data_IF_699397325470
#
_entry.id   IF_699397325470
#
_cell.length_a   1.000
_cell.length_b   1.000
_cell.length_c   1.000
_cell.angle_alpha   90.00
_cell.angle_beta   90.00
_cell.angle_gamma   90.00
#
_symmetry.space_group_name_H-M   'P 1'
#
loop_
_entity.id
_entity.type
_entity.pdbx_description
1 polymer ?
#
# COMPACT_ATOMS: atom_id res chain seq x y z
N UNK A 1 8.16 -17.12 0.30
CA UNK A 1 7.85 -16.57 -1.26
C UNK A 1 8.00 -17.65 -2.64
N UNK A 2 8.78 -18.54 -2.52
CA UNK A 2 9.35 -19.56 -3.45
C UNK A 2 7.98 -20.39 -3.48
N UNK A 3 7.85 -21.18 -2.40
CA UNK A 3 6.82 -21.90 -2.11
C UNK A 3 5.17 -21.38 -2.97
N UNK A 4 5.26 -20.30 -2.40
CA UNK A 4 3.89 -19.71 -2.49
C UNK A 4 4.24 -19.66 -4.16
N UNK A 5 4.90 -19.18 -4.93
CA UNK A 5 5.06 -18.98 -6.29
C UNK A 5 4.99 -20.54 -7.05
N UNK A 6 6.31 -21.34 -6.33
CA UNK A 6 5.66 -22.76 -6.71
C UNK A 6 4.17 -23.64 -7.06
N UNK A 7 3.78 -23.46 -6.27
CA UNK A 7 2.27 -23.89 -5.54
C UNK A 7 1.58 -23.25 -6.32
N UNK A 8 1.40 -21.91 -6.73
CA UNK A 8 0.33 -20.90 -7.57
C UNK A 8 0.60 -21.53 -8.95
N UNK A 9 2.20 -21.64 -9.63
CA UNK A 9 2.28 -21.89 -11.01
C UNK A 9 2.18 -23.65 -11.07
N UNK A 10 1.76 -23.94 -9.96
CA UNK A 10 1.74 -25.74 -10.09
C UNK A 10 -0.30 -25.93 -9.99
N UNK A 11 -0.73 -24.87 -9.67
CA UNK A 11 -2.50 -24.78 -9.72
C UNK A 11 -2.45 -23.88 -10.72
N UNK A 12 -2.06 -23.24 -11.04
CA UNK A 12 -2.23 -23.03 -13.14
C UNK A 12 -2.16 -23.81 -14.37
N UNK A 13 -1.12 -24.66 -13.47
CA UNK A 13 -0.88 -25.92 -14.66
C UNK A 13 -2.13 -26.66 -14.51
N UNK A 14 -2.39 -27.21 -13.60
CA UNK A 14 -3.24 -28.38 -13.10
C UNK A 14 -5.36 -27.53 -13.66
N UNK A 15 -5.14 -26.26 -13.34
CA UNK A 15 -6.15 -25.41 -13.78
C UNK A 15 -6.35 -25.82 -15.08
N UNK A 16 -5.28 -25.33 -15.79
CA UNK A 16 -5.03 -25.17 -17.01
C UNK A 16 -5.90 -26.55 -17.63
N UNK A 17 -4.83 -27.37 -17.38
CA UNK A 17 -5.34 -29.12 -17.84
C UNK A 17 -6.83 -29.24 -17.63
N UNK A 18 -7.52 -29.00 -16.56
CA UNK A 18 -8.89 -29.10 -16.22
C UNK A 18 -9.94 -27.70 -17.21
N UNK A 19 -9.45 -27.22 -17.85
CA UNK A 19 -9.80 -25.83 -18.34
C UNK A 19 -9.95 -26.44 -19.82
N UNK A 20 -9.28 -27.47 -20.30
CA UNK A 20 -9.06 -27.73 -21.69
C UNK A 20 -7.58 -26.94 -22.28
N UNK A 21 -6.78 -26.47 -21.86
CA UNK A 21 -5.76 -25.71 -22.00
C UNK A 21 -5.76 -24.10 -21.97
N UNK A 22 -4.55 -23.86 -21.79
CA UNK A 22 -4.73 -22.50 -21.99
C UNK A 22 -5.01 -21.66 -23.49
N UNK A 23 -5.01 -22.19 -24.65
CA UNK A 23 -5.96 -21.74 -25.53
C UNK A 23 -7.86 -21.64 -25.16
N UNK A 24 -7.98 -22.61 -24.45
CA UNK A 24 -9.25 -22.36 -24.19
C UNK A 24 -10.09 -20.96 -23.09
N UNK A 25 -8.55 -20.77 -22.83
CA UNK A 25 -9.46 -19.93 -21.17
C UNK A 25 -8.24 -18.55 -21.40
N UNK A 26 -7.35 -18.45 -22.80
CA UNK A 26 -7.66 -16.96 -23.41
C UNK A 26 -8.68 -17.04 -24.41
N UNK A 27 -9.63 -18.15 -25.16
CA UNK A 27 -10.57 -17.87 -26.15
C UNK A 27 -11.74 -17.28 -25.06
N UNK A 28 -12.14 -17.92 -23.84
CA UNK A 28 -13.26 -18.22 -22.79
C UNK A 28 -12.71 -16.76 -22.56
N UNK A 29 -11.75 -15.98 -22.12
CA UNK A 29 -11.66 -14.58 -21.89
C UNK A 29 -12.03 -13.61 -22.76
N UNK A 30 -11.59 -13.74 -24.04
CA UNK A 30 -11.75 -12.70 -25.37
C UNK A 30 -13.37 -12.91 -25.58
N UNK A 31 -14.15 -14.23 -25.58
CA UNK A 31 -15.55 -14.36 -25.50
C UNK A 31 -16.07 -13.33 -24.56
N UNK A 32 -16.03 -12.90 -23.09
CA UNK A 32 -16.33 -12.18 -22.15
C UNK A 32 -15.85 -11.19 -22.28
N UNK A 33 -14.35 -10.32 -22.70
CA UNK A 33 -14.07 -9.64 -22.79
C UNK A 33 -13.11 -9.07 -21.59
N UNK A 34 -12.65 -10.14 -21.41
CA UNK A 34 -12.03 -9.60 -19.47
C UNK A 34 -10.93 -9.22 -20.29
N UNK A 35 -10.56 -8.69 -21.04
CA UNK A 35 -9.21 -8.60 -21.35
C UNK A 35 -8.77 -6.87 -20.99
N UNK A 36 -10.08 -6.21 -21.20
CA UNK A 36 -10.01 -4.50 -21.35
C UNK A 36 -9.81 -4.01 -19.75
N UNK A 37 -8.73 -3.77 -19.75
CA UNK A 37 -7.86 -3.18 -18.92
C UNK A 37 -7.77 -1.69 -18.93
N UNK A 38 -8.32 -1.29 -19.77
CA UNK A 38 -9.07 0.70 -19.98
C UNK A 38 -10.31 0.56 -19.55
N UNK A 39 -10.61 2.12 -18.79
CA UNK A 39 -12.11 2.26 -18.70
C UNK A 39 -12.91 2.43 -19.78
N UNK A 40 -14.35 2.66 -19.61
CA UNK A 40 -15.24 3.10 -20.76
C UNK A 40 -14.48 4.87 -21.25
N UNK A 41 -14.82 4.81 -22.58
CA UNK A 41 -14.13 6.60 -22.82
C UNK A 41 -14.94 7.55 -22.77
N UNK A 42 -15.25 7.56 -21.30
CA UNK A 42 -16.31 8.43 -20.56
C UNK A 42 -14.67 9.01 -19.93
N UNK A 43 -15.36 10.58 -19.37
CA UNK A 43 -14.60 11.57 -18.84
C UNK A 43 -14.28 11.29 -17.29
N UNK A 44 -16.08 10.34 -16.90
CA UNK A 44 -16.38 9.98 -15.41
C UNK A 44 -15.16 8.40 -15.19
N UNK A 45 -15.27 7.80 -16.25
CA UNK A 45 -14.71 6.64 -16.38
C UNK A 45 -12.73 6.52 -16.02
N UNK A 46 -12.37 7.47 -16.31
CA UNK A 46 -10.89 7.85 -16.77
C UNK A 46 -10.62 8.38 -15.44
N UNK A 47 -11.53 9.82 -14.87
CA UNK A 47 -11.31 9.95 -13.46
C UNK A 47 -11.20 9.22 -12.64
N UNK A 48 -12.66 7.68 -12.38
CA UNK A 48 -11.93 6.60 -11.67
C UNK A 48 -10.87 6.29 -11.82
N UNK A 49 -10.49 5.21 -12.87
CA UNK A 49 -9.37 4.77 -13.28
C UNK A 49 -7.90 5.52 -12.57
N UNK A 50 -8.04 6.87 -13.29
CA UNK A 50 -6.86 7.05 -12.58
C UNK A 50 -6.71 7.39 -10.51
N UNK A 51 -8.20 7.75 -10.49
CA UNK A 51 -8.21 7.68 -9.19
C UNK A 51 -7.24 6.21 -8.50
N UNK A 52 -8.04 5.02 -8.95
CA UNK A 52 -7.93 3.67 -8.14
C UNK A 52 -6.48 3.65 -8.55
N UNK A 53 -5.73 4.03 -9.59
CA UNK A 53 -4.41 3.94 -9.93
C UNK A 53 -3.37 4.30 -9.08
N UNK A 54 -3.81 5.64 -9.10
CA UNK A 54 -3.21 6.90 -7.89
C UNK A 54 -3.41 6.17 -6.69
N UNK A 55 -4.19 6.15 -5.78
CA UNK A 55 -5.04 4.93 -4.72
C UNK A 55 -3.81 3.75 -4.41
N UNK A 56 -3.16 2.99 -5.61
CA UNK A 56 -2.84 1.26 -5.83
C UNK A 56 -1.11 1.79 -5.78
N UNK A 57 -0.65 2.63 -6.75
CA UNK A 57 -0.01 2.81 -7.11
C UNK A 57 1.39 3.96 -5.90
N UNK A 58 0.40 4.99 -5.85
CA UNK A 58 1.05 5.60 -4.66
C UNK A 58 0.79 5.98 -3.13
N UNK A 59 -0.28 4.78 -2.91
CA UNK A 59 -0.45 4.82 -1.62
C UNK A 59 0.30 4.49 -0.64
N UNK A 60 0.95 3.24 -1.37
CA UNK A 60 2.01 2.22 -0.66
C UNK A 60 3.35 2.73 -0.18
N UNK A 61 3.50 4.00 -0.74
CA UNK A 61 5.20 4.64 -1.03
C UNK A 61 5.01 5.68 0.65
N UNK A 62 4.03 6.04 1.03
CA UNK A 62 4.34 6.93 2.70
C UNK A 62 3.90 5.75 3.46
N UNK A 63 3.70 4.58 3.67
CA UNK A 63 3.77 3.41 4.33
C UNK A 63 4.99 2.99 5.21
N UNK A 64 4.40 2.63 6.93
CA UNK A 64 5.85 2.60 7.51
C UNK A 64 6.45 1.23 7.09
N UNK A 65 5.79 0.26 7.32
CA UNK A 65 6.29 -1.19 6.46
C UNK A 65 7.09 -1.02 5.71
N UNK A 66 7.26 -0.66 4.26
CA UNK A 66 7.29 -0.08 3.34
C UNK A 66 8.98 0.12 3.62
N UNK A 67 8.86 1.47 4.11
CA UNK A 67 10.19 2.34 4.77
C UNK A 67 11.26 1.42 5.61
N UNK A 68 10.12 0.57 6.50
CA UNK A 68 11.18 -0.15 7.44
C UNK A 68 12.00 -1.06 6.94
N UNK A 69 11.85 -1.69 5.66
CA UNK A 69 12.41 -2.69 4.69
C UNK A 69 13.41 -2.20 4.31
N UNK A 70 12.43 -0.87 3.37
CA UNK A 70 14.09 -0.09 2.76
C UNK A 70 14.53 0.20 3.27
N UNK A 71 14.50 1.02 4.34
CA UNK A 71 15.97 1.64 5.33
C UNK A 71 16.75 0.49 6.18
N UNK A 72 16.07 -0.98 6.08
CA UNK A 72 17.23 -1.96 6.84
C UNK A 72 17.66 -2.63 5.89
N UNK A 73 17.88 -2.41 4.30
CA UNK A 73 19.13 -3.11 3.42
C UNK A 73 20.44 -2.41 3.76
N UNK A 74 21.28 -3.48 3.58
CA UNK A 74 22.65 -3.35 3.83
C UNK A 74 23.67 -2.45 3.33
N UNK A 75 22.86 -1.91 1.74
CA UNK A 75 23.81 -0.71 1.32
C UNK A 75 22.92 0.18 0.59
N UNK A 76 22.32 1.34 -0.28
CA UNK A 76 22.09 1.89 -0.95
C UNK A 76 21.44 1.09 -2.26
N UNK A 77 22.30 0.78 -2.51
CA UNK A 77 22.39 -0.07 -3.92
C UNK A 77 21.45 -1.13 -4.10
N UNK A 78 21.17 -2.24 -2.43
CA UNK A 78 20.39 -3.21 -2.37
C UNK A 78 19.09 -2.31 -1.78
N UNK A 79 19.15 -1.13 -1.26
CA UNK A 79 17.87 -0.38 -0.77
C UNK A 79 16.99 0.35 -2.55
N UNK A 80 17.67 0.32 -3.47
CA UNK A 80 17.40 0.19 -4.34
C UNK A 80 16.83 -0.55 -5.34
N UNK A 81 17.69 -1.15 -5.75
CA UNK A 81 17.53 -2.41 -6.33
C UNK A 81 16.58 -3.47 -6.02
N UNK A 82 16.58 -4.02 -4.49
CA UNK A 82 15.26 -4.61 -4.11
C UNK A 82 13.97 -4.96 -4.57
N UNK A 83 13.60 -3.21 -3.79
CA UNK A 83 12.00 -2.68 -4.76
C UNK A 83 11.62 -2.78 -6.20
N UNK A 84 12.88 -2.66 -6.77
CA UNK A 84 12.69 -2.46 -8.30
C UNK A 84 12.82 -3.63 -8.94
N UNK A 85 13.67 -4.63 -8.48
CA UNK A 85 13.51 -6.14 -9.42
C UNK A 85 12.21 -6.96 -8.50
N UNK A 86 12.33 -6.24 -7.38
CA UNK A 86 10.54 -7.33 -6.61
C UNK A 86 9.10 -6.86 -7.35
N UNK A 87 9.62 -5.39 -7.73
CA UNK A 87 8.15 -5.14 -8.71
C UNK A 87 8.16 -5.22 -10.21
N UNK A 88 9.43 -5.72 -10.77
CA UNK A 88 8.92 -6.61 -11.87
C UNK A 88 8.69 -7.59 -11.78
N UNK A 89 9.24 -8.36 -10.77
CA UNK A 89 8.70 -9.82 -10.49
C UNK A 89 7.56 -10.09 -10.21
N UNK A 90 6.96 -8.97 -9.11
CA UNK A 90 5.34 -8.79 -9.17
C UNK A 90 4.45 -8.62 -10.20
N UNK A 91 5.14 -7.87 -10.98
CA UNK A 91 4.02 -7.47 -12.25
C UNK A 91 3.92 -9.03 -13.11
N UNK A 92 5.17 -9.09 -13.14
CA UNK A 92 4.82 -10.61 -14.19
C UNK A 92 4.47 -12.01 -13.50
N UNK A 93 4.37 -12.35 -12.34
CA UNK A 93 4.01 -13.04 -11.44
C UNK A 93 2.14 -12.37 -10.95
N UNK A 94 1.91 -11.21 -11.36
CA UNK A 94 0.16 -10.83 -11.11
C UNK A 94 -0.65 -11.70 -11.96
N UNK A 95 0.39 -11.91 -13.55
CA UNK A 95 -0.68 -12.85 -14.24
C UNK A 95 -1.45 -13.93 -14.09
N UNK A 96 -0.25 -14.98 -13.40
CA UNK A 96 -0.76 -16.06 -12.50
C UNK A 96 -2.23 -16.49 -12.02
N UNK A 97 -1.97 -15.78 -10.85
CA UNK A 97 -3.49 -15.75 -10.24
C UNK A 97 -4.81 -14.99 -11.21
N UNK A 98 -4.64 -14.33 -11.67
CA UNK A 98 -5.32 -13.75 -13.04
C UNK A 98 -5.93 -15.16 -14.17
N UNK A 99 -5.01 -16.00 -14.83
CA UNK A 99 -5.06 -16.52 -15.50
C UNK A 99 -5.74 -17.82 -14.24
N UNK A 100 -5.65 -17.95 -13.41
CA UNK A 100 -6.34 -19.14 -12.61
C UNK A 100 -7.61 -18.54 -12.18
N UNK A 101 -8.31 -17.44 -11.76
CA UNK A 101 -9.38 -16.91 -11.93
C UNK A 101 -10.00 -17.33 -13.17
N UNK A 102 -9.60 -16.92 -14.10
CA UNK A 102 -10.46 -16.93 -15.59
C UNK A 102 -10.43 -18.43 -15.41
N UNK A 103 -9.69 -19.72 -15.50
CA UNK A 103 -9.73 -20.99 -15.56
C UNK A 103 -10.77 -21.80 -14.69
N UNK A 104 -10.95 -21.46 -13.25
CA UNK A 104 -12.02 -21.28 -12.19
C UNK A 104 -13.31 -20.89 -12.83
N UNK A 105 -13.51 -19.75 -13.98
CA UNK A 105 -14.60 -19.74 -14.27
C UNK A 105 -14.91 -20.43 -15.67
N UNK A 106 -13.99 -20.91 -16.09
CA UNK A 106 -14.41 -22.42 -17.04
C UNK A 106 -14.66 -23.77 -16.43
N UNK A 107 -13.95 -24.05 -15.35
CA UNK A 107 -13.97 -25.30 -14.72
C UNK A 107 -15.53 -25.30 -13.60
N UNK A 108 -15.85 -24.37 -13.43
CA UNK A 108 -16.66 -24.10 -12.45
C UNK A 108 -18.24 -23.24 -12.75
N UNK A 109 -18.62 -22.69 -14.14
CA UNK A 109 -19.04 -21.62 -14.33
C UNK A 109 -20.37 -21.03 -13.40
N UNK A 110 -21.09 -22.35 -12.94
CA UNK A 110 -22.22 -22.06 -12.01
C UNK A 110 -21.52 -21.57 -10.36
N UNK A 111 -21.07 -21.99 -10.15
CA UNK A 111 -19.98 -21.39 -8.91
C UNK A 111 -19.32 -20.42 -8.92
N UNK A 112 -18.70 -20.24 -10.05
CA UNK A 112 -17.90 -18.77 -10.19
C UNK A 112 -18.67 -17.47 -10.54
N UNK A 113 -20.12 -17.84 -10.94
CA UNK A 113 -20.63 -16.87 -11.18
C UNK A 113 -21.92 -16.46 -10.18
N UNK A 114 -22.31 -17.48 -8.77
CA UNK A 114 -22.43 -17.04 -7.66
C UNK A 114 -21.68 -16.51 -7.03
N UNK A 115 -20.16 -16.59 -6.87
CA UNK A 115 -19.21 -16.18 -6.02
C UNK A 115 -18.54 -15.05 -6.31
N UNK A 116 -18.15 -14.43 -7.84
CA UNK A 116 -18.27 -13.08 -8.40
C UNK A 116 -18.90 -12.59 -7.65
N UNK A 117 -20.54 -12.76 -7.64
CA UNK A 117 -21.65 -11.38 -6.70
C UNK A 117 -21.20 -11.48 -5.20
N UNK A 118 -20.75 -12.65 -4.52
CA UNK A 118 -21.28 -12.58 -3.46
C UNK A 118 -19.92 -12.78 -2.45
N UNK A 119 -19.19 -13.17 -2.78
CA UNK A 119 -17.80 -13.11 -2.16
C UNK A 119 -16.30 -13.91 -3.02
N UNK A 120 -15.72 -12.64 -4.03
CA UNK A 120 -15.20 -13.38 -4.76
C UNK A 120 -13.50 -13.86 -4.67
N UNK A 121 -13.24 -13.30 -3.40
CA UNK A 121 -12.08 -13.93 -2.75
C UNK A 121 -12.44 -15.72 -2.41
N UNK A 122 -13.54 -16.34 -2.55
CA UNK A 122 -13.49 -17.22 -2.17
C UNK A 122 -13.12 -18.32 -3.54
N UNK A 123 -13.19 -17.52 -4.68
CA UNK A 123 -13.00 -18.30 -5.82
C UNK A 123 -12.31 -19.10 -6.03
N UNK A 124 -11.15 -18.67 -5.81
CA UNK A 124 -9.30 -19.26 -5.97
C UNK A 124 -9.49 -20.50 -4.91
N UNK A 125 -9.74 -20.44 -3.51
CA UNK A 125 -9.85 -21.21 -2.57
C UNK A 125 -11.17 -22.32 -2.28
N UNK A 126 -11.67 -22.00 -3.44
CA UNK A 126 -13.06 -23.11 -3.47
C UNK A 126 -12.01 -23.99 -4.83
N UNK A 127 -11.81 -23.31 -6.07
CA UNK A 127 -10.96 -24.17 -6.99
C UNK A 127 -10.00 -25.12 -6.32
N UNK A 128 -9.21 -24.86 -5.49
CA UNK A 128 -8.30 -25.60 -4.83
C UNK A 128 -8.60 -26.84 -4.26
N UNK A 129 -9.56 -26.28 -3.40
CA UNK A 129 -10.13 -27.31 -2.03
C UNK A 129 -10.83 -28.15 -3.12
N UNK A 130 -11.83 -27.82 -3.81
CA UNK A 130 -12.67 -29.02 -5.01
C UNK A 130 -12.11 -30.02 -6.04
N UNK A 131 -11.32 -29.29 -6.58
CA UNK A 131 -10.35 -29.64 -8.44
C UNK A 131 -9.17 -30.05 -7.91
N UNK A 132 -8.55 -29.57 -6.95
CA UNK A 132 -6.87 -29.85 -6.44
C UNK A 132 -6.54 -31.13 -6.34
N UNK A 133 -5.68 -32.10 -6.39
CA UNK A 133 -4.84 -32.89 -5.41
C UNK A 133 -4.53 -32.84 -4.24
N UNK A 134 -5.10 -33.88 -3.40
CA UNK A 134 -4.71 -33.66 -1.86
C UNK A 134 -3.33 -33.19 -1.69
N UNK A 135 -2.47 -33.25 -1.64
CA UNK A 135 -0.68 -32.20 -1.94
C UNK A 135 -0.73 -31.18 -2.04
N UNK A 136 -1.58 -30.86 -3.24
CA UNK A 136 -1.40 -29.41 -3.43
C UNK A 136 -2.18 -28.45 -3.01
N UNK A 137 -3.70 -28.84 -2.27
CA UNK A 137 -3.92 -28.03 -1.14
C UNK A 137 -3.41 -27.89 0.03
N UNK A 138 -2.78 -28.82 0.46
CA UNK A 138 -1.94 -28.82 1.70
C UNK A 138 -0.81 -27.37 1.34
N UNK A 139 -0.30 -27.32 0.45
CA UNK A 139 1.25 -26.63 -0.07
C UNK A 139 0.22 -25.66 -0.20
N UNK A 140 -0.89 -25.05 -0.95
CA UNK A 140 -1.58 -24.08 -1.38
C UNK A 140 -2.03 -23.04 0.14
N UNK A 141 -3.07 -23.89 1.04
CA UNK A 141 -3.29 -23.67 2.21
C UNK A 141 -2.31 -22.96 3.59
N UNK A 142 -1.26 -23.86 3.65
CA UNK A 142 -0.38 -23.57 3.94
C UNK A 142 0.89 -22.46 3.87
N UNK A 143 0.87 -22.19 2.80
CA UNK A 143 1.95 -20.90 2.70
C UNK A 143 0.86 -19.85 2.11
N UNK A 144 -0.72 -19.71 1.87
CA UNK A 144 -0.77 -18.95 2.00
C UNK A 144 -1.46 -18.36 3.55
N UNK A 145 -1.31 -19.30 4.50
CA UNK A 145 -1.39 -19.16 6.07
C UNK A 145 -0.21 -18.90 6.66
N UNK A 146 0.86 -18.88 5.90
CA UNK A 146 1.92 -18.35 6.38
C UNK A 146 2.19 -17.09 5.52
N UNK A 147 1.81 -16.81 4.30
CA UNK A 147 2.10 -15.58 3.51
C UNK A 147 1.17 -14.67 5.18
N UNK A 148 -0.12 -14.68 5.07
CA UNK A 148 -0.83 -14.01 5.98
C UNK A 148 -0.30 -13.82 7.21
N UNK A 149 0.29 -14.94 8.03
CA UNK A 149 0.66 -14.84 9.25
C UNK A 149 2.22 -13.50 9.35
N UNK A 150 2.93 -13.90 8.72
CA UNK A 150 3.63 -12.83 7.91
C UNK A 150 3.62 -11.27 7.66
N UNK A 151 2.58 -10.88 7.55
CA UNK A 151 1.92 -9.95 6.68
C UNK A 151 1.58 -9.31 7.75
N UNK A 152 0.41 -10.14 8.45
CA UNK A 152 -0.09 -9.37 9.71
C UNK A 152 0.76 -9.28 10.91
N UNK A 153 1.86 -9.87 11.41
CA UNK A 153 3.08 -9.30 12.18
C UNK A 153 3.49 -8.60 12.02
N UNK A 154 4.09 -7.97 10.33
CA UNK A 154 5.05 -7.31 10.24
C UNK A 154 3.68 -5.61 10.25
N UNK A 155 2.53 -5.70 9.53
CA UNK A 155 1.77 -4.90 9.79
C UNK A 155 1.40 -3.96 10.97
N UNK A 156 1.13 -4.93 11.83
CA UNK A 156 0.45 -4.79 13.40
C UNK A 156 2.05 -4.10 14.22
N UNK A 157 3.22 -4.74 14.23
CA UNK A 157 4.51 -3.99 14.18
C UNK A 157 4.63 -2.57 14.33
N UNK A 158 4.52 -2.42 12.59
CA UNK A 158 4.96 -1.01 12.28
C UNK A 158 4.36 0.26 13.24
N UNK A 159 3.19 -0.02 13.49
CA UNK A 159 2.16 1.14 14.17
C UNK A 159 2.24 1.02 15.76
N UNK A 160 2.77 -0.14 16.26
CA UNK A 160 2.75 -0.16 17.38
C UNK A 160 4.70 0.42 18.00
N UNK A 161 5.24 0.01 17.21
CA UNK A 161 6.55 0.69 17.11
C UNK A 161 6.72 2.24 17.62
N UNK A 162 5.83 2.33 16.15
CA UNK A 162 5.40 3.91 16.39
C UNK A 162 4.75 4.74 17.43
N UNK A 163 3.73 3.97 17.95
CA UNK A 163 3.29 4.76 19.00
C UNK A 163 4.00 4.60 20.40
N UNK A 164 4.65 3.43 20.63
CA UNK A 164 5.73 3.25 21.79
C UNK A 164 6.88 4.83 21.85
N UNK A 165 7.31 4.55 20.69
CA UNK A 165 8.49 5.42 20.14
C UNK A 165 8.50 6.63 20.40
N UNK A 166 7.10 6.95 19.74
CA UNK A 166 6.67 9.00 19.34
C UNK A 166 5.72 9.26 19.85
N UNK A 167 4.75 8.71 20.36
CA UNK A 167 3.47 8.87 21.66
C UNK A 167 3.69 8.47 22.66
N UNK A 168 4.26 7.62 23.73
CA UNK A 168 4.28 6.74 24.83
C UNK A 168 5.71 7.21 25.17
N UNK A 169 6.47 7.47 24.59
CA UNK A 169 8.12 7.94 25.02
C UNK A 169 8.09 9.03 25.54
N UNK A 170 7.15 9.83 24.76
CA UNK A 170 7.25 11.47 25.27
C UNK A 170 6.62 11.65 26.58
N UNK A 171 5.55 10.74 27.10
CA UNK A 171 4.87 10.76 28.38
C UNK A 171 5.59 9.77 29.41
N UNK A 172 6.23 8.85 29.17
CA UNK A 172 6.72 8.17 29.87
C UNK A 172 8.40 7.72 29.07
N UNK A 173 9.30 7.81 30.53
CA UNK A 173 10.73 7.48 30.13
C UNK A 173 10.38 5.76 30.43
N UNK A 174 11.24 5.01 29.16
CA UNK A 174 11.43 3.82 29.23
C UNK A 174 12.39 3.35 29.46
N UNK A 175 13.16 1.89 30.33
CA UNK A 175 14.14 1.43 30.21
C UNK A 175 14.12 0.45 29.36
N UNK A 176 15.09 -0.25 28.97
CA UNK A 176 14.79 -1.50 27.54
C UNK A 176 14.26 -2.39 27.76
N UNK A 177 13.87 -2.62 28.90
CA UNK A 177 13.04 -3.87 29.61
C UNK A 177 11.62 -3.53 29.39
N UNK A 178 11.39 -2.26 29.78
CA UNK A 178 9.93 -1.63 29.79
C UNK A 178 9.37 -1.42 28.29
N UNK A 179 10.17 -0.83 27.68
CA UNK A 179 9.71 -0.55 26.11
C UNK A 179 9.56 -1.78 25.64
N UNK A 180 10.35 -2.72 25.51
CA UNK A 180 10.10 -4.13 24.96
C UNK A 180 8.44 -4.49 25.83
N UNK A 181 8.13 -4.22 27.12
CA UNK A 181 6.99 -4.75 27.92
C UNK A 181 5.86 -4.00 26.95
N UNK A 182 5.73 -2.19 26.61
CA UNK A 182 5.74 -1.51 26.60
C UNK A 182 4.81 -1.98 24.12
N UNK A 183 6.19 -2.12 23.83
CA UNK A 183 5.53 -2.69 22.55
C UNK A 183 4.77 -4.06 22.43
N UNK A 184 4.97 -5.16 23.48
CA UNK A 184 4.17 -6.38 23.66
C UNK A 184 2.89 -6.22 23.74
N UNK A 185 2.48 -5.07 24.87
CA UNK A 185 1.13 -4.71 24.83
C UNK A 185 0.34 -3.78 24.15
N UNK A 186 0.94 -3.29 23.24
CA UNK A 186 0.94 -2.16 22.31
C UNK A 186 0.49 -3.39 20.89
N UNK A 187 1.19 -4.27 20.78
CA UNK A 187 1.28 -5.36 19.74
C UNK A 187 -0.21 -5.87 20.16
N UNK A 188 -0.15 -6.74 21.04
CA UNK A 188 -1.80 -7.24 21.64
C UNK A 188 -2.99 -6.45 21.68
N UNK A 189 -2.81 -5.01 21.94
CA UNK A 189 -3.85 -4.10 22.16
C UNK A 189 -4.60 -3.86 20.51
N UNK A 190 -3.10 -3.82 19.64
CA UNK A 190 -3.83 -3.24 18.23
C UNK A 190 -3.86 -4.85 17.62
N UNK A 191 -3.71 -6.27 18.09
CA UNK A 191 -4.18 -7.30 17.33
C UNK A 191 -5.81 -7.67 17.17
N UNK A 192 -6.05 -7.38 19.30
CA UNK A 192 -7.68 -7.34 19.44
C UNK A 192 -8.56 -6.15 18.86
N UNK A 193 -7.79 -4.85 18.63
CA UNK A 193 -8.29 -3.93 17.67
C UNK A 193 -8.22 -4.19 15.94
N UNK A 194 -7.72 -4.82 15.89
CA UNK A 194 -8.17 -5.66 14.50
C UNK A 194 -8.75 -6.53 13.87
N UNK A 195 -8.91 -7.21 15.32
CA UNK A 195 -9.49 -8.99 15.38
C UNK A 195 -11.01 -8.42 15.35
N UNK A 196 -11.47 -6.91 16.09
CA UNK A 196 -12.63 -6.74 16.84
C UNK A 196 -12.95 -5.83 15.02
N UNK A 197 -12.68 -5.11 14.47
CA UNK A 197 -12.88 -4.50 13.21
C UNK A 197 -13.06 -5.68 12.09
N UNK A 198 -12.25 -6.60 11.59
CA UNK A 198 -12.25 -7.52 10.78
C UNK A 198 -13.59 -8.50 10.82
N UNK A 199 -14.15 -8.97 12.42
CA UNK A 199 -15.43 -9.17 13.01
C UNK A 199 -16.74 -8.56 11.83
N UNK A 200 -16.24 -7.05 12.24
CA UNK A 200 -17.52 -6.27 11.95
C UNK A 200 -17.50 -5.91 10.38
N UNK A 201 -16.69 -6.35 9.64
CA UNK A 201 -16.21 -6.02 8.04
C UNK A 201 -16.26 -7.25 7.02
N UNK A 202 -16.85 -8.38 7.83
CA UNK A 202 -16.78 -9.59 6.93
C UNK A 202 -18.06 -9.48 5.97
N UNK A 203 -17.07 -10.23 4.87
CA UNK A 203 -18.23 -9.81 3.53
C UNK A 203 -17.53 -8.89 2.38
N UNK A 204 -16.73 -7.84 2.91
CA UNK A 204 -16.29 -7.25 2.63
C UNK A 204 -15.09 -7.47 1.53
N UNK A 205 -15.06 -7.07 0.00
CA UNK A 205 -13.47 -7.37 -0.55
C UNK A 205 -12.65 -7.03 -0.34
N UNK A 206 -11.28 -8.28 -0.14
CA UNK A 206 -9.73 -7.58 0.44
C UNK A 206 -9.41 -6.48 -1.12
N UNK A 207 -9.56 -6.65 -1.84
CA UNK A 207 -9.85 -5.30 -2.58
C UNK A 207 -9.80 -3.84 -2.16
N UNK A 208 -11.14 -3.73 -1.76
CA UNK A 208 -11.73 -2.84 -0.89
C UNK A 208 -11.59 -2.24 0.10
N UNK A 209 -11.20 -3.23 1.27
CA UNK A 209 -10.35 -3.06 2.32
C UNK A 209 -9.03 -2.51 1.70
N UNK A 210 -8.06 -2.85 1.35
CA UNK A 210 -6.39 -2.40 0.58
C UNK A 210 -6.84 -0.82 0.27
N UNK A 211 -7.73 -0.52 -0.70
CA UNK A 211 -8.09 0.73 -1.26
C UNK A 211 -8.15 1.34 -0.27
N UNK A 212 -9.24 1.61 0.84
CA UNK A 212 -9.58 2.34 1.98
C UNK A 212 -8.60 2.35 2.57
N UNK A 213 -7.82 1.52 3.23
CA UNK A 213 -6.48 1.75 3.89
C UNK A 213 -5.28 2.56 3.02
N UNK A 214 -5.02 2.35 1.56
CA UNK A 214 -4.49 3.14 1.11
C UNK A 214 -4.64 4.69 0.87
N UNK A 215 -6.25 4.68 0.80
CA UNK A 215 -6.58 6.09 0.70
C UNK A 215 -6.08 7.65 1.74
N UNK A 216 -6.39 6.87 2.98
CA UNK A 216 -5.14 7.85 4.04
C UNK A 216 -3.90 8.29 3.81
N UNK A 217 -2.82 7.12 3.37
CA UNK A 217 -1.72 7.88 2.82
C UNK A 217 -1.63 8.44 1.55
N UNK A 218 -2.16 8.38 0.45
CA UNK A 218 -2.08 9.21 -0.59
C UNK A 218 -2.71 10.61 -0.39
N UNK A 219 -3.79 10.74 0.60
CA UNK A 219 -4.36 12.04 0.78
C UNK A 219 -3.69 12.97 2.08
N UNK A 220 -2.94 12.05 2.99
CA UNK A 220 -2.36 12.82 4.14
C UNK A 220 -0.99 12.78 4.11
N UNK A 221 -0.19 12.09 3.51
CA UNK A 221 0.89 11.48 4.05
C UNK A 221 1.55 11.82 2.44
N UNK A 222 1.39 11.28 1.55
CA UNK A 222 2.28 11.70 0.34
C UNK A 222 3.38 13.33 -0.11
N UNK A 223 1.95 13.85 -0.34
CA UNK A 223 2.45 15.82 -0.74
C UNK A 223 3.54 15.96 0.46
N UNK A 224 3.21 15.73 1.91
CA UNK A 224 3.83 16.40 2.96
C UNK A 224 5.38 15.64 2.91
N UNK A 225 5.53 14.01 2.33
CA UNK A 225 6.75 13.36 2.38
C UNK A 225 7.73 13.10 0.86
N UNK A 226 7.00 13.79 0.11
CA UNK A 226 7.73 14.02 -1.65
C UNK A 226 8.27 15.20 -1.68
N UNK A 227 7.13 16.30 -1.25
CA UNK A 227 8.22 18.23 -1.53
C UNK A 227 9.02 18.19 0.10
N UNK A 228 8.69 17.21 1.07
CA UNK A 228 9.70 17.07 2.48
C UNK A 228 10.80 16.87 1.67
N UNK A 229 11.27 15.75 0.72
CA UNK A 229 12.36 15.51 0.29
C UNK A 229 12.81 15.94 -0.97
N UNK A 230 12.16 16.74 -1.88
CA UNK A 230 12.90 16.80 -2.85
C UNK A 230 12.29 18.40 -3.30
N UNK A 231 11.42 19.60 -2.39
CA UNK A 231 11.19 20.12 -2.47
C UNK A 231 11.29 21.51 -1.75
N UNK A 232 12.75 22.01 -2.20
CA UNK A 232 13.02 23.43 -1.21
C UNK A 232 12.79 23.84 -0.35
N UNK A 233 11.82 24.44 -0.82
CA UNK A 233 10.56 25.13 -0.17
C UNK A 233 9.38 24.80 0.90
N UNK A 234 9.27 24.13 1.08
CA UNK A 234 8.37 23.18 1.94
C UNK A 234 8.24 23.47 3.20
N UNK A 235 7.17 23.91 3.38
CA UNK A 235 7.55 24.56 5.09
C UNK A 235 5.88 23.75 5.97
N UNK A 236 6.63 24.23 7.25
CA UNK A 236 5.16 23.54 7.96
C UNK A 236 3.78 23.74 8.15
N UNK A 237 3.75 24.93 7.63
CA UNK A 237 2.18 25.55 7.08
C UNK A 237 2.08 24.64 6.60
N UNK A 238 2.84 24.14 4.73
CA UNK A 238 2.86 24.04 3.80
C UNK A 238 1.64 22.44 4.28
N UNK A 239 2.49 21.82 5.08
CA UNK A 239 2.06 20.24 5.69
C UNK A 239 1.27 20.63 6.23
N UNK A 240 0.81 20.85 6.88
CA UNK A 240 -0.97 20.98 8.04
C UNK A 240 -1.47 21.71 6.50
N UNK A 241 -1.34 22.46 5.86
CA UNK A 241 -2.48 22.87 4.81
C UNK A 241 -2.94 21.58 3.77
N UNK A 242 -1.85 21.15 3.42
CA UNK A 242 -2.02 19.80 2.83
C UNK A 242 -2.77 19.20 3.47
N UNK A 243 -2.68 18.96 4.58
CA UNK A 243 -3.06 17.26 5.37
C UNK A 243 -4.49 17.85 5.56
N UNK A 244 -4.69 18.95 6.03
CA UNK A 244 -5.91 19.13 6.49
C UNK A 244 -7.03 19.25 5.22
N UNK A 245 -6.77 20.26 4.03
CA UNK A 245 -7.06 20.30 2.79
C UNK A 245 -7.64 18.90 2.18
N UNK A 246 -6.26 18.30 1.98
CA UNK A 246 -6.82 16.47 1.88
C UNK A 246 -7.64 15.89 2.55
N UNK A 247 -7.58 15.61 3.63
CA UNK A 247 -8.42 15.16 4.86
C UNK A 247 -10.11 15.94 4.53
N UNK A 248 -9.81 17.19 4.05
CA UNK A 248 -11.53 17.72 4.11
C UNK A 248 -12.26 17.36 3.06
N UNK A 249 -11.64 17.87 1.67
CA UNK A 249 -12.04 17.50 0.81
C UNK A 249 -12.54 15.72 0.11
N UNK A 250 -11.24 15.21 0.72
CA UNK A 250 -11.53 13.63 0.62
C UNK A 250 -12.63 13.53 1.45
N UNK A 251 -12.95 13.62 2.34
CA UNK A 251 -14.09 13.68 3.73
C UNK A 251 -15.66 13.98 3.10
N UNK A 252 -15.61 14.94 2.56
CA UNK A 252 -16.56 15.90 1.81
C UNK A 252 -17.25 15.05 0.36
N UNK A 253 -15.90 14.55 -0.43
CA UNK A 253 -16.86 13.89 -1.62
C UNK A 253 -16.55 12.24 -0.99
N UNK A 254 -16.54 11.80 0.04
CA UNK A 254 -16.79 10.81 0.59
C UNK A 254 -18.25 10.35 0.94
N UNK A 255 -18.44 11.50 1.50
CA UNK A 255 -20.04 11.80 2.60
C UNK A 255 -21.15 12.76 1.66
N UNK A 256 -21.03 12.73 0.71
CA UNK A 256 -22.09 13.54 -0.21
C UNK A 256 -21.61 13.05 -1.87
N UNK A 257 -22.87 13.05 -2.66
CA UNK A 257 -23.28 12.77 -3.73
C UNK A 257 -22.02 13.61 -5.12
N UNK A 258 -21.27 14.67 -4.61
CA UNK A 258 -20.29 14.66 -5.39
C UNK A 258 -19.24 14.07 -5.41
N UNK A 259 -19.20 12.67 -4.54
CA UNK A 259 -18.24 11.79 -4.94
C UNK A 259 -18.49 10.20 -5.81
N UNK A 260 -19.78 10.68 -6.30
CA UNK A 260 -20.14 10.13 -7.06
C UNK A 260 -19.63 10.42 -8.80
N UNK A 261 -19.66 11.76 -8.73
CA UNK A 261 -19.43 12.58 -10.41
C UNK A 261 -17.70 12.39 -10.04
N UNK A 262 -17.17 12.73 -8.51
CA UNK A 262 -15.55 13.19 -9.26
C UNK A 262 -15.07 12.34 -7.72
N UNK A 263 -13.73 11.00 -8.25
CA UNK A 263 -13.44 10.66 -6.93
C UNK A 263 -12.88 11.10 -5.69
N UNK A 264 -13.00 10.53 -4.85
CA UNK A 264 -12.54 10.98 -3.26
C UNK A 264 -11.54 11.17 -3.44
N UNK A 265 -10.67 10.22 -3.57
CA UNK A 265 -9.06 9.94 -3.51
C UNK A 265 -8.62 11.25 -4.70
N UNK A 266 -8.75 11.48 -5.65
CA UNK A 266 -8.37 12.08 -6.61
C UNK A 266 -8.81 13.33 -6.11
N UNK A 267 -10.01 14.01 -5.77
CA UNK A 267 -9.99 15.20 -5.04
C UNK A 267 -9.37 15.61 -4.02
N UNK A 268 -9.31 14.45 -3.00
CA UNK A 268 -8.43 14.96 -1.55
C UNK A 268 -6.71 14.74 -2.33
N UNK A 269 -5.54 14.34 -2.70
CA UNK A 269 -4.87 13.88 -3.51
C UNK A 269 -4.45 15.57 -3.98
N UNK A 270 -5.10 15.86 -5.06
CA UNK A 270 -5.21 17.30 -5.64
C UNK A 270 -5.71 18.40 -4.88
N UNK A 271 -6.21 18.27 -3.93
CA UNK A 271 -6.42 19.17 -2.67
C UNK A 271 -5.12 19.23 -2.12
N UNK A 272 -4.33 18.03 -1.11
CA UNK A 272 -3.86 18.27 -0.62
C UNK A 272 -2.17 18.47 -1.76
N UNK A 273 -1.98 18.42 -2.38
CA UNK A 273 -0.97 19.40 -3.48
C UNK A 273 -1.19 20.82 -3.66
N UNK A 274 -2.06 21.06 -3.71
CA UNK A 274 -2.47 22.49 -3.73
C UNK A 274 -2.35 22.89 -2.62
N UNK A 275 -2.79 22.65 -1.25
CA UNK A 275 -2.30 22.76 -0.10
C UNK A 275 -0.83 23.03 0.42
N UNK A 276 -0.25 22.09 0.22
CA UNK A 276 1.26 22.05 -0.03
C UNK A 276 1.74 23.32 -0.63
N UNK A 277 1.41 23.57 -1.63
CA UNK A 277 2.11 24.26 -2.86
C UNK A 277 1.79 26.33 -1.84
N UNK A 278 0.46 26.43 -1.96
CA UNK A 278 0.26 27.48 -1.07
C UNK A 278 0.42 27.74 0.10
N UNK A 279 0.18 27.15 0.82
CA UNK A 279 0.80 26.92 2.20
C UNK A 279 2.32 27.30 2.57
N UNK A 280 3.08 26.71 1.75
CA UNK A 280 4.76 26.85 1.47
C UNK A 280 5.15 28.35 1.01
N UNK A 281 4.40 28.61 -0.47
CA UNK A 281 4.36 29.80 -0.65
C UNK A 281 4.11 31.39 -0.03
N UNK A 282 3.05 31.05 0.63
CA UNK A 282 2.51 32.24 1.74
C UNK A 282 3.65 32.78 2.32
N UNK A 283 3.86 33.66 2.56
CA UNK A 283 5.21 34.85 3.44
C UNK A 283 4.36 34.79 4.60
N UNK A 284 4.38 34.27 5.58
CA UNK A 284 4.11 34.34 6.87
C UNK A 284 5.36 34.19 7.62
N UNK A 285 5.36 35.12 8.65
CA UNK A 285 6.29 35.43 9.72
C UNK A 285 7.15 33.92 10.17
N UNK A 286 6.29 32.81 10.19
CA UNK A 286 6.70 31.72 11.06
C UNK A 286 7.84 30.96 9.83
N UNK A 287 7.34 31.19 8.50
CA UNK A 287 7.76 30.43 7.40
C UNK A 287 8.81 31.43 7.07
N UNK A 288 9.37 32.42 7.21
CA UNK A 288 10.37 33.46 7.47
C UNK A 288 11.75 33.12 7.69
N UNK A 289 11.19 32.86 9.83
CA UNK A 289 11.69 32.73 10.86
C UNK A 289 12.49 31.15 10.34
N UNK A 290 12.03 30.13 10.22
CA UNK A 290 11.96 28.87 9.58
C UNK A 290 13.07 28.50 8.57
N UNK A 291 12.71 29.18 7.58
CA UNK A 291 13.82 29.57 6.67
C UNK A 291 15.45 30.04 6.83
N UNK A 292 15.39 31.55 7.84
CA UNK A 292 15.82 32.13 7.83
C UNK A 292 17.42 31.22 8.93
N UNK A 293 16.26 30.26 9.97
CA UNK A 293 17.14 29.44 10.92
C UNK A 293 17.91 28.41 10.25
N UNK A 294 17.02 27.56 9.19
CA UNK A 294 17.28 26.75 8.06
C UNK A 294 18.78 26.82 7.57
N UNK A 295 18.51 28.30 6.79
CA UNK A 295 19.84 28.81 6.13
C UNK A 295 20.92 28.83 6.88
N UNK A 296 20.62 29.30 8.19
CA UNK A 296 21.76 29.41 9.20
C UNK A 296 22.52 28.18 9.89
N UNK A 297 21.56 27.58 9.75
CA UNK A 297 22.58 25.98 10.25
C UNK A 297 22.86 25.31 8.98
N UNK A 298 22.35 25.18 7.92
CA UNK A 298 22.96 24.29 6.61
C UNK A 298 23.49 25.50 5.82
N UNK A 299 24.44 26.61 6.30
CA UNK A 299 25.08 27.65 5.60
C UNK A 299 25.97 27.12 4.84
N UNK A 300 26.91 26.15 5.56
CA UNK A 300 27.96 25.62 5.08
C UNK A 300 27.68 24.02 4.20
N UNK A 301 26.83 23.66 4.75
CA UNK A 301 26.02 22.25 3.49
C UNK A 301 25.65 23.11 2.12
N UNK A 302 24.84 24.03 2.10
CA UNK A 302 24.53 24.63 0.82
C UNK A 302 25.07 24.57 -0.06
N UNK A 303 26.40 25.25 0.21
CA UNK A 303 27.40 25.73 -0.75
C UNK A 303 28.23 24.61 -1.59
N UNK A 304 28.37 23.42 -0.15
CA UNK A 304 29.53 22.37 -0.57
C UNK A 304 28.54 21.07 -0.93
N UNK A 305 27.19 21.01 -1.07
CA UNK A 305 26.73 19.98 -0.85
C UNK A 305 26.74 19.44 -2.69
N UNK A 306 27.31 18.37 -2.68
CA UNK A 306 27.10 17.90 -4.30
C UNK A 306 25.45 17.61 -4.81
N UNK A 307 25.11 17.81 -6.08
CA UNK A 307 23.89 17.56 -6.43
C UNK A 307 22.99 16.44 -6.60
N UNK A 308 24.20 15.26 -6.11
CA UNK A 308 23.61 14.36 -5.57
C UNK A 308 24.63 13.64 -4.80
N UNK A 309 23.74 13.37 -3.66
CA UNK A 309 24.61 12.67 -2.15
C UNK A 309 25.25 11.72 -2.83
N UNK A 310 26.13 11.69 -2.86
CA UNK A 310 27.76 10.46 -2.50
C UNK A 310 27.50 9.96 -1.33
N UNK A 311 26.54 9.25 -0.71
CA UNK A 311 26.48 9.17 0.37
C UNK A 311 27.61 8.25 1.33
N UNK A 312 28.09 8.90 1.79
CA UNK A 312 28.96 8.67 3.00
C UNK A 312 28.48 8.12 4.03
N UNK A 313 28.25 6.66 4.50
CA UNK A 313 27.26 6.54 6.06
C UNK A 313 27.51 7.81 6.93
N UNK A 314 26.35 7.69 7.75
CA UNK A 314 25.80 8.73 8.79
C UNK A 314 26.22 8.01 10.23
N UNK A 315 27.80 8.02 10.33
CA UNK A 315 28.33 7.59 11.47
C UNK A 315 27.40 7.23 12.85
N UNK A 316 27.80 6.31 13.29
CA UNK A 316 26.20 5.00 14.38
C UNK A 316 26.48 5.95 15.60
N UNK A 317 27.41 6.93 15.76
CA UNK A 317 27.75 8.22 17.19
C UNK A 317 26.81 9.15 17.01
N UNK A 318 25.97 9.27 15.77
CA UNK A 318 24.58 10.55 16.03
C UNK A 318 23.29 9.82 16.71
N UNK A 319 23.22 8.76 16.64
CA UNK A 319 21.81 7.72 17.03
C UNK A 319 21.75 7.55 18.18
N UNK A 320 22.31 8.07 19.52
CA UNK A 320 22.40 7.85 20.83
C UNK A 320 21.41 8.87 21.35
#
# INVERSE_FOLDING_TARGET
MIIIVAGLATILFFASDLAGGFGNIINYANERDLFHALPEPTTTGWLFWISAAITMMIGSIPQQDVFQRVMSAKNMSTAVAGPLIGGIVYILFAFVPMFIVVAAMVVMPDISENLLHTDPQRLLPTLVKDYMPMWLRVIFFGAVLSAVMSTASATILAPSTAVVSNILSVFMKFDDKSMLRAMRWTVFFFTLVVLGYSLSVQGTAIYDMVAMAYQFPVVGAFWPLVCGLYWKKTTRQGVYLSMLLGAIVWSVLTWTSLGDVFPNVLGGFLAAGFGIVTGSLIPTRANRQYMEEWRAKNHDNVINAPLLPNANPVPASTMA
#
